data_IF_324983342291
#
_entry.id   IF_324983342291
#
_cell.length_a   1.000
_cell.length_b   1.000
_cell.length_c   1.000
_cell.angle_alpha   90.00
_cell.angle_beta   90.00
_cell.angle_gamma   90.00
#
_symmetry.space_group_name_H-M   'P 1'
#
loop_
_entity.id
_entity.type
_entity.pdbx_description
1 polymer ?
#
# COMPACT_ATOMS: atom_id res chain seq x y z
N UNK A 1 -39.46 0.14 -42.52
CA UNK A 1 -38.49 -0.77 -42.20
C UNK A 1 -37.80 0.41 -40.39
N UNK A 2 -38.93 0.49 -39.34
CA UNK A 2 -38.21 0.90 -38.50
C UNK A 2 -37.38 1.04 -37.27
N UNK A 3 -35.45 1.43 -37.49
CA UNK A 3 -34.87 0.89 -36.66
C UNK A 3 -35.13 1.88 -34.98
N UNK A 4 -35.60 1.20 -34.19
CA UNK A 4 -35.79 1.77 -32.64
C UNK A 4 -34.30 2.15 -32.62
N UNK A 5 -34.28 3.76 -31.92
CA UNK A 5 -32.78 4.29 -31.52
C UNK A 5 -33.08 3.75 -29.96
N UNK A 6 -33.50 3.18 -29.32
CA UNK A 6 -33.80 2.53 -28.28
C UNK A 6 -32.38 1.44 -28.08
N UNK A 7 -32.08 0.75 -28.89
CA UNK A 7 -30.71 -0.05 -28.52
C UNK A 7 -29.14 0.31 -28.52
N UNK A 8 -28.89 1.63 -28.95
CA UNK A 8 -28.26 2.71 -29.16
C UNK A 8 -27.49 2.92 -27.63
N UNK A 9 -27.92 3.10 -26.89
CA UNK A 9 -27.22 3.60 -25.39
C UNK A 9 -27.13 2.45 -24.59
N UNK A 10 -27.13 1.26 -24.95
CA UNK A 10 -26.53 -0.13 -24.08
C UNK A 10 -25.12 -0.22 -24.61
N UNK A 11 -24.79 0.34 -25.58
CA UNK A 11 -22.98 0.18 -25.90
C UNK A 11 -22.24 1.39 -25.04
N UNK A 12 -22.58 2.06 -24.64
CA UNK A 12 -21.79 3.14 -24.21
C UNK A 12 -21.03 3.81 -23.04
N UNK A 13 -22.02 1.85 -21.81
CA UNK A 13 -21.39 2.36 -20.32
C UNK A 13 -20.09 1.21 -20.27
N UNK A 14 -19.96 0.44 -21.45
CA UNK A 14 -19.10 -0.46 -20.82
C UNK A 14 -16.94 -0.21 -21.16
N UNK A 15 -16.68 1.11 -21.00
CA UNK A 15 -15.46 1.14 -21.92
C UNK A 15 -14.83 2.14 -20.44
N UNK A 16 -15.45 2.12 -19.59
CA UNK A 16 -14.79 2.25 -18.01
C UNK A 16 -13.71 0.66 -17.64
N UNK A 17 -13.08 0.57 -18.79
CA UNK A 17 -11.85 -0.20 -18.32
C UNK A 17 -10.81 0.25 -17.52
N UNK A 18 -10.84 -0.20 -16.19
CA UNK A 18 -9.98 0.51 -15.19
C UNK A 18 -9.15 -0.08 -15.36
N UNK A 19 -8.02 1.24 -15.65
CA UNK A 19 -6.43 1.33 -15.47
C UNK A 19 -6.46 1.40 -13.80
N UNK A 20 -6.65 -0.05 -13.69
CA UNK A 20 -6.18 0.12 -12.18
C UNK A 20 -4.47 -0.23 -12.01
N UNK A 21 -4.09 1.41 -11.83
CA UNK A 21 -2.24 1.29 -11.23
C UNK A 21 -2.24 0.12 -10.21
N UNK A 22 -1.28 -0.38 -10.48
CA UNK A 22 -0.92 -1.61 -9.55
C UNK A 22 -0.24 -0.71 -8.30
N UNK A 23 -0.46 -1.03 -6.73
CA UNK A 23 0.22 -0.30 -6.13
C UNK A 23 1.82 0.07 -5.68
N UNK A 24 2.19 -0.39 -6.81
CA UNK A 24 3.71 -0.68 -7.22
C UNK A 24 4.50 0.67 -7.64
N UNK A 25 3.27 1.38 -8.61
CA UNK A 25 4.22 2.26 -9.23
C UNK A 25 4.55 3.66 -8.77
N UNK A 26 3.61 4.29 -7.25
CA UNK A 26 4.51 4.85 -6.56
C UNK A 26 4.59 4.84 -5.06
N UNK A 27 5.02 3.11 -5.14
CA UNK A 27 4.99 2.78 -3.48
C UNK A 27 6.46 3.62 -2.75
N UNK A 28 6.40 4.30 -1.33
CA UNK A 28 7.93 4.37 -1.22
C UNK A 28 8.10 3.06 -0.07
N UNK A 29 9.75 2.59 -0.68
CA UNK A 29 10.35 1.77 -0.18
C UNK A 29 10.80 1.86 1.56
N UNK A 30 10.29 1.51 2.30
CA UNK A 30 10.96 1.87 3.85
C UNK A 30 12.29 0.81 3.89
N UNK A 31 12.37 0.04 3.08
CA UNK A 31 13.99 -1.12 3.21
C UNK A 31 14.75 0.11 3.14
N UNK A 32 14.48 1.30 1.98
CA UNK A 32 15.77 2.08 1.80
C UNK A 32 15.94 3.25 2.76
N UNK A 33 14.96 3.57 3.61
CA UNK A 33 15.05 4.39 4.73
C UNK A 33 15.75 3.86 5.71
N UNK A 34 16.97 5.19 5.26
CA UNK A 34 18.09 5.01 7.01
C UNK A 34 17.98 5.26 8.35
N UNK A 35 17.00 5.57 8.62
CA UNK A 35 16.77 6.56 10.05
C UNK A 35 15.61 6.47 10.42
N UNK A 36 15.35 5.63 11.56
CA UNK A 36 14.40 5.18 12.43
C UNK A 36 13.10 6.26 12.65
N UNK A 37 13.52 7.28 12.61
CA UNK A 37 12.68 8.52 12.29
C UNK A 37 12.85 9.17 10.87
N UNK A 38 11.91 9.49 10.60
CA UNK A 38 11.78 9.89 9.00
C UNK A 38 11.49 11.60 9.17
N UNK A 39 12.85 12.30 8.82
CA UNK A 39 12.27 13.67 8.97
C UNK A 39 11.72 14.27 8.16
N UNK A 40 11.00 13.38 6.93
CA UNK A 40 10.22 13.56 5.31
C UNK A 40 8.58 13.71 6.07
N UNK A 41 8.02 14.65 5.60
CA UNK A 41 6.61 14.78 6.10
C UNK A 41 6.19 14.22 4.30
N UNK A 42 4.95 13.35 4.72
CA UNK A 42 4.47 12.79 3.18
C UNK A 42 3.01 13.79 3.29
N UNK A 43 3.06 14.55 2.10
CA UNK A 43 1.66 14.85 2.22
C UNK A 43 0.96 14.44 1.06
N UNK A 44 -0.33 14.26 1.54
CA UNK A 44 -1.74 14.04 0.46
C UNK A 44 -2.86 14.66 0.83
N UNK A 45 -4.10 14.37 -0.04
CA UNK A 45 -4.81 15.28 0.04
C UNK A 45 -6.03 14.30 0.84
N UNK A 46 -7.38 14.13 1.27
CA UNK A 46 -8.23 13.96 1.95
C UNK A 46 -8.88 13.11 0.61
N UNK A 47 -9.01 11.32 0.65
CA UNK A 47 -9.31 11.05 -0.42
C UNK A 47 -8.32 9.86 -0.96
N UNK A 48 -7.67 10.36 -0.96
CA UNK A 48 -6.41 10.30 -1.61
C UNK A 48 -5.32 8.98 -1.19
N UNK A 49 -4.42 7.84 -1.85
CA UNK A 49 -4.05 7.09 -1.12
C UNK A 49 -2.08 7.10 -0.63
N UNK A 50 -1.78 6.53 -0.06
CA UNK A 50 -0.19 6.60 0.08
C UNK A 50 0.24 5.19 0.31
N UNK A 51 1.33 4.45 -0.37
CA UNK A 51 1.67 3.57 -0.04
C UNK A 51 3.24 3.34 0.23
N UNK A 52 2.99 2.19 1.51
CA UNK A 52 4.95 1.96 2.00
C UNK A 52 4.77 0.45 1.93
N UNK A 53 6.02 0.07 1.08
CA UNK A 53 6.47 -0.77 0.82
C UNK A 53 7.67 -1.74 1.79
N UNK A 54 7.54 -2.66 2.28
CA UNK A 54 8.80 -3.21 2.57
C UNK A 54 8.99 -4.98 2.00
N UNK A 55 10.57 -5.20 1.90
CA UNK A 55 10.40 -6.89 2.03
C UNK A 55 10.54 -8.15 3.01
N UNK A 56 9.60 -8.75 2.86
CA UNK A 56 8.96 -10.02 3.86
C UNK A 56 9.24 -11.53 3.56
N UNK A 57 9.62 -12.07 3.88
CA UNK A 57 10.18 -13.62 3.21
C UNK A 57 9.77 -14.37 4.30
N UNK A 58 8.34 -15.26 4.59
CA UNK A 58 8.24 -15.94 5.48
C UNK A 58 8.95 -17.15 5.93
N UNK A 59 9.54 -17.59 5.15
CA UNK A 59 10.23 -19.38 5.65
C UNK A 59 11.44 -18.82 6.31
N UNK A 60 11.94 -17.48 6.54
CA UNK A 60 13.10 -17.64 6.71
C UNK A 60 13.04 -16.46 8.11
N UNK A 61 11.39 -15.96 8.01
CA UNK A 61 10.74 -15.86 9.52
C UNK A 61 11.05 -13.71 9.62
N UNK A 62 11.05 -13.21 8.26
CA UNK A 62 11.29 -11.84 7.88
C UNK A 62 9.60 -11.83 7.85
N UNK A 63 9.19 -10.93 8.56
CA UNK A 63 7.78 -10.21 8.85
C UNK A 63 8.04 -8.69 8.93
N UNK A 64 6.27 -7.82 8.63
CA UNK A 64 6.21 -6.78 9.02
C UNK A 64 4.79 -6.25 9.52
N UNK A 65 4.62 -5.22 10.28
CA UNK A 65 3.61 -4.88 11.08
C UNK A 65 3.68 -3.36 10.67
N UNK A 66 2.41 -2.80 10.77
CA UNK A 66 2.26 -1.21 11.20
C UNK A 66 1.04 -1.00 11.90
N UNK A 67 1.68 0.24 12.64
CA UNK A 67 0.78 0.99 13.62
C UNK A 67 0.08 2.48 13.19
N UNK A 68 -0.62 2.87 13.60
CA UNK A 68 -1.27 3.91 13.00
C UNK A 68 -1.41 4.94 14.64
N UNK A 69 -0.89 6.05 14.10
CA UNK A 69 -1.20 6.73 15.60
C UNK A 69 -2.73 7.42 16.10
N UNK A 70 -2.97 7.78 14.44
CA UNK A 70 -4.55 8.45 14.50
C UNK A 70 -5.76 8.09 13.09
N UNK A 71 -6.31 7.42 13.54
CA UNK A 71 -6.99 6.42 12.46
C UNK A 71 -8.39 7.65 11.87
N UNK A 72 -8.61 8.80 12.57
CA UNK A 72 -9.37 9.63 12.26
C UNK A 72 -8.47 10.65 11.19
N UNK A 73 -7.54 10.90 10.74
CA UNK A 73 -6.93 11.33 9.72
C UNK A 73 -6.13 10.54 8.75
N UNK A 74 -5.88 9.32 9.07
CA UNK A 74 -5.44 8.00 8.06
C UNK A 74 -5.61 6.88 8.32
N UNK A 75 -6.15 5.91 7.56
CA UNK A 75 -6.67 5.00 7.80
C UNK A 75 -6.05 3.47 6.63
N UNK A 76 -5.94 2.27 7.31
CA UNK A 76 -5.31 1.47 6.53
C UNK A 76 -6.76 0.94 5.70
N UNK A 77 -6.34 1.20 3.84
CA UNK A 77 -7.41 1.00 3.41
C UNK A 77 -7.65 -0.41 2.49
N UNK A 78 -5.99 -1.24 2.63
CA UNK A 78 -5.61 -2.12 2.27
C UNK A 78 -4.13 -3.31 2.59
N UNK A 79 -4.09 -4.05 2.33
CA UNK A 79 -2.63 -4.60 2.35
C UNK A 79 -2.30 -5.83 1.57
N UNK A 80 -1.31 -5.54 0.68
CA UNK A 80 -1.29 -6.47 0.00
C UNK A 80 0.19 -7.41 -0.19
N UNK A 81 0.69 -8.33 -0.69
CA UNK A 81 0.98 -8.96 -0.63
C UNK A 81 2.11 -9.42 -2.20
N UNK A 82 3.12 -8.87 -2.65
CA UNK A 82 3.50 -9.50 -3.80
C UNK A 82 5.03 -10.41 -4.06
N UNK A 83 4.38 -11.62 -4.83
CA UNK A 83 5.60 -12.72 -4.44
C UNK A 83 6.34 -12.23 -5.59
N UNK A 84 7.69 -12.18 -5.22
CA UNK A 84 9.07 -11.73 -6.33
C UNK A 84 9.18 -12.62 -7.14
N UNK A 85 8.55 -14.21 -7.20
CA UNK A 85 8.61 -15.30 -8.08
C UNK A 85 7.03 -16.01 -7.92
N UNK A 86 6.15 -15.16 -8.21
CA UNK A 86 4.55 -15.86 -7.75
C UNK A 86 4.84 -17.70 -8.65
N UNK A 87 5.55 -18.22 -9.62
CA UNK A 87 5.07 -19.12 -10.38
C UNK A 87 6.41 -19.90 -10.00
N UNK A 88 7.29 -19.57 -8.84
CA UNK A 88 7.88 -20.65 -7.78
C UNK A 88 7.45 -21.63 -7.40
N UNK A 89 7.59 -23.06 -7.40
CA UNK A 89 7.39 -24.23 -6.74
C UNK A 89 8.70 -24.94 -5.98
N UNK A 90 8.64 -24.17 -5.26
CA UNK A 90 10.06 -24.52 -4.22
C UNK A 90 10.19 -24.12 -3.22
N UNK A 91 10.99 -24.18 -2.27
CA UNK A 91 11.37 -23.77 -0.82
C UNK A 91 12.24 -22.12 -1.09
N UNK A 92 12.02 -21.42 -0.37
CA UNK A 92 11.82 -20.20 -0.69
C UNK A 92 11.79 -19.47 -1.55
N UNK A 93 9.98 -19.56 -1.74
CA UNK A 93 9.94 -19.00 -3.13
C UNK A 93 8.48 -17.89 -2.53
N UNK A 94 9.06 -18.02 -1.22
CA UNK A 94 7.62 -16.47 -0.24
C UNK A 94 8.44 -15.64 -0.05
N UNK A 95 9.48 -15.01 -1.10
CA UNK A 95 10.09 -13.69 -0.65
C UNK A 95 9.36 -13.00 -1.18
N UNK A 96 8.62 -11.94 -1.08
CA UNK A 96 7.84 -10.67 -1.62
C UNK A 96 7.82 -9.63 -0.87
N UNK A 97 7.32 -8.38 -1.77
CA UNK A 97 7.28 -6.92 -0.97
C UNK A 97 5.85 -6.69 -0.58
N UNK A 98 5.93 -6.87 1.11
CA UNK A 98 4.56 -6.31 1.40
C UNK A 98 4.22 -4.58 1.28
N UNK A 99 2.77 -4.31 1.14
CA UNK A 99 2.30 -3.26 0.59
C UNK A 99 1.65 -2.90 1.77
N UNK A 100 1.66 -1.82 2.32
CA UNK A 100 0.51 -0.86 3.06
C UNK A 100 -0.35 0.22 2.62
N UNK A 101 -1.59 -0.06 2.66
CA UNK A 101 -1.64 1.10 1.23
C UNK A 101 -3.20 2.06 2.24
N UNK A 102 -2.76 3.40 2.44
CA UNK A 102 -3.20 3.92 3.50
C UNK A 102 -3.88 4.85 2.79
N UNK A 103 -5.49 5.58 3.05
CA UNK A 103 -5.97 6.43 2.58
C UNK A 103 -6.35 7.83 3.98
N UNK A 104 -6.21 8.87 3.25
CA UNK A 104 -6.18 9.89 4.04
C UNK A 104 -7.89 10.10 4.36
N UNK A 105 -8.58 9.91 5.43
CA UNK A 105 -9.88 10.62 5.43
C UNK A 105 -10.24 11.78 6.46
N UNK A 106 -9.25 12.32 6.95
CA UNK A 106 -9.50 13.99 7.11
C UNK A 106 -8.51 14.68 7.40
N UNK A 107 -8.46 15.60 7.36
CA UNK A 107 -7.19 16.65 7.69
C UNK A 107 -6.27 16.82 8.73
N UNK A 108 -4.94 17.01 8.94
CA UNK A 108 -4.29 16.67 9.82
C UNK A 108 -2.89 16.06 9.97
N UNK A 109 -1.80 16.16 10.52
CA UNK A 109 -1.07 14.77 10.99
C UNK A 109 -1.18 14.28 11.64
N UNK A 110 -0.87 12.85 11.18
CA UNK A 110 -0.30 11.54 11.96
C UNK A 110 0.54 10.76 11.62
N UNK A 111 0.74 9.90 12.43
CA UNK A 111 2.26 9.04 12.18
C UNK A 111 2.14 7.64 12.09
N UNK A 112 2.59 6.90 10.98
CA UNK A 112 2.57 5.76 10.73
C UNK A 112 4.24 5.04 10.86
N UNK A 113 4.00 4.03 12.09
CA UNK A 113 5.25 3.17 12.39
C UNK A 113 5.21 1.71 11.30
N UNK A 114 5.89 1.11 10.80
CA UNK A 114 6.53 0.39 10.14
C UNK A 114 7.61 -0.99 10.56
N UNK A 115 6.83 -1.83 11.04
CA UNK A 115 8.00 -2.79 12.09
C UNK A 115 8.61 -3.66 11.16
N UNK A 116 9.42 -4.03 11.35
CA UNK A 116 10.11 -5.21 10.19
C UNK A 116 10.36 -6.50 11.81
N UNK A 117 10.23 -7.65 11.36
CA UNK A 117 10.54 -8.35 12.69
C UNK A 117 11.11 -9.89 12.10
N UNK A 118 12.07 -10.03 12.85
CA UNK A 118 12.45 -11.38 12.14
C UNK A 118 12.69 -12.05 13.22
N UNK A 119 12.22 -13.31 12.79
CA UNK A 119 12.13 -14.57 14.12
C UNK A 119 11.39 -13.90 15.01
N UNK A 120 10.16 -13.11 15.23
CA UNK A 120 9.19 -13.12 16.22
C UNK A 120 9.98 -11.44 17.06
N UNK A 121 11.59 -11.48 16.96
CA UNK A 121 11.96 -10.30 17.42
C UNK A 121 11.81 -8.45 16.03
N UNK A 122 11.51 -7.92 16.91
CA UNK A 122 11.55 -5.92 16.30
C UNK A 122 13.27 -6.13 15.96
N UNK A 123 13.39 -6.07 14.59
CA UNK A 123 14.54 -5.72 14.04
C UNK A 123 15.04 -4.31 13.25
N UNK A 124 13.66 -3.33 13.23
CA UNK A 124 13.80 -2.31 12.74
C UNK A 124 12.60 -1.84 12.77
N UNK A 125 12.36 -0.35 13.54
CA UNK A 125 11.29 0.35 13.60
C UNK A 125 11.47 1.71 12.46
N UNK A 126 10.48 1.87 11.90
CA UNK A 126 10.40 3.40 11.04
C UNK A 126 9.30 4.27 10.89
N UNK A 127 9.26 5.17 11.47
CA UNK A 127 8.20 6.62 11.98
C UNK A 127 8.15 7.53 10.69
N UNK A 128 7.02 7.29 10.12
CA UNK A 128 6.55 7.98 9.20
C UNK A 128 5.96 9.36 9.43
N UNK A 129 6.08 10.56 9.14
CA UNK A 129 5.04 11.58 9.29
C UNK A 129 3.89 11.67 8.29
N UNK A 130 2.75 11.36 7.93
CA UNK A 130 1.70 11.94 7.14
C UNK A 130 0.75 12.82 7.48
N UNK A 131 1.13 13.75 6.89
CA UNK A 131 -0.06 15.11 6.23
C UNK A 131 -0.74 15.06 5.13
N UNK A 132 -2.04 15.20 5.86
CA UNK A 132 -3.09 15.23 5.20
C UNK A 132 -3.94 16.87 5.03
N UNK A 133 -4.23 17.14 3.99
CA UNK A 133 -4.20 18.76 3.15
C UNK A 133 -5.78 18.46 2.42
#
# INVERSE_FOLDING_TARGET
>A
MKINKLFLVLFLTLIFQSCMKLPSDNAINVDSLEVQNSTKAYKIKVGEKINFATRVHGSVGMAAEYEIQDEKILKLDNSEIIYDNPNFEGTGGDAATRYFIFKGISKGKTKVTIKKIFRGELQKEIVLEVEVI
#
